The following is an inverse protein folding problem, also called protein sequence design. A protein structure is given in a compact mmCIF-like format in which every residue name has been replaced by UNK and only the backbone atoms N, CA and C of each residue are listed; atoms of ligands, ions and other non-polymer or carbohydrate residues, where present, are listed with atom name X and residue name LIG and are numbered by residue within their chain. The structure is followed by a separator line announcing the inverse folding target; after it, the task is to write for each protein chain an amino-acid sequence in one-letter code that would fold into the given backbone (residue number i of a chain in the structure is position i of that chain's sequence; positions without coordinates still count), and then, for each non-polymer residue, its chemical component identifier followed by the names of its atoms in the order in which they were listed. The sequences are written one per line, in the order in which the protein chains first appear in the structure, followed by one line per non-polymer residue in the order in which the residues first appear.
data_IF_779829016773
#
_entry.id   IF_779829016773
#
_cell.length_a   1.000
_cell.length_b   1.000
_cell.length_c   1.000
_cell.angle_alpha   90.00
_cell.angle_beta   90.00
_cell.angle_gamma   90.00
#
_symmetry.space_group_name_H-M   'P 1'
#
loop_
_entity.id
_entity.type
_entity.pdbx_description
1 polymer ?
#
# COMPACT_ATOMS: atom_id res chain seq x y z
N UNK A 1 5.56 15.35 8.08
CA UNK A 1 6.55 14.79 8.48
C UNK A 1 7.74 14.65 6.77
N UNK A 2 8.62 14.83 6.77
CA UNK A 2 9.64 15.40 5.85
C UNK A 2 10.20 14.13 5.51
N UNK A 3 10.76 14.51 4.06
CA UNK A 3 11.52 13.08 3.22
C UNK A 3 11.69 11.87 3.71
N UNK A 4 13.39 12.59 5.10
CA UNK A 4 14.07 11.62 5.66
C UNK A 4 13.33 10.98 6.71
N UNK A 5 12.81 11.26 7.13
CA UNK A 5 11.27 10.79 8.44
C UNK A 5 10.29 9.78 7.61
N UNK A 6 9.74 9.92 6.35
CA UNK A 6 9.02 9.38 5.01
C UNK A 6 10.16 7.60 4.79
N UNK A 7 11.30 8.37 4.29
CA UNK A 7 12.19 7.10 4.03
C UNK A 7 12.14 6.29 5.03
N UNK A 8 12.68 6.98 6.37
CA UNK A 8 12.94 5.97 7.54
C UNK A 8 11.44 4.77 7.90
N UNK A 9 10.87 5.46 7.72
CA UNK A 9 9.02 5.19 8.26
C UNK A 9 8.40 3.79 7.04
N UNK A 10 9.10 4.04 5.46
CA UNK A 10 9.25 3.08 4.77
C UNK A 10 9.28 2.39 4.97
N UNK A 11 10.76 2.33 4.93
CA UNK A 11 11.92 1.37 5.40
C UNK A 11 11.41 0.51 6.31
N UNK A 12 11.32 0.99 7.31
CA UNK A 12 10.20 0.27 8.45
C UNK A 12 9.32 -0.40 8.60
N UNK A 13 8.24 0.09 7.49
CA UNK A 13 7.18 -0.80 7.31
C UNK A 13 7.37 -1.85 6.37
N UNK A 14 8.07 -1.34 4.76
CA UNK A 14 8.46 -2.79 4.56
C UNK A 14 9.35 -3.74 4.91
N UNK A 15 10.12 -3.26 5.95
CA UNK A 15 10.60 -4.97 6.69
C UNK A 15 9.50 -5.48 7.26
N UNK A 16 8.20 -4.78 7.91
CA UNK A 16 7.24 -5.41 8.37
C UNK A 16 6.09 -6.49 7.46
N UNK A 17 6.01 -6.01 6.66
CA UNK A 17 5.41 -5.96 5.19
C UNK A 17 5.84 -7.31 4.73
N UNK A 18 6.77 -7.66 4.49
CA UNK A 18 7.35 -8.92 4.02
C UNK A 18 7.64 -9.70 4.93
N UNK A 19 7.13 -9.93 5.78
CA UNK A 19 6.75 -11.14 6.78
C UNK A 19 4.96 -11.65 6.18
N UNK A 20 4.20 -10.92 5.74
CA UNK A 20 3.17 -11.03 5.12
C UNK A 20 3.00 -12.12 3.75
N UNK A 21 4.71 -12.29 3.42
CA UNK A 21 4.81 -12.51 1.81
C UNK A 21 4.05 -14.03 1.14
N UNK A 22 4.33 -14.89 2.66
CA UNK A 22 3.50 -16.33 2.31
C UNK A 22 2.27 -16.44 2.18
N UNK A 23 1.62 -15.74 2.90
CA UNK A 23 0.09 -15.15 2.98
C UNK A 23 -0.24 -14.91 1.71
N UNK A 24 0.27 -13.98 1.08
CA UNK A 24 0.08 -13.11 0.04
C UNK A 24 0.27 -14.38 -1.15
N UNK A 25 1.79 -15.44 -1.02
CA UNK A 25 1.86 -16.61 -2.08
C UNK A 25 0.49 -17.14 -2.37
N UNK A 26 -0.17 -17.49 -1.19
CA UNK A 26 -0.74 -18.67 -0.89
C UNK A 26 -2.07 -18.23 -1.38
N UNK A 27 -2.87 -17.01 -0.93
CA UNK A 27 -4.02 -16.08 -1.52
C UNK A 27 -3.76 -15.84 -3.19
N UNK A 28 -2.55 -15.74 -3.80
CA UNK A 28 -2.96 -15.32 -4.87
C UNK A 28 -2.45 -17.28 -5.81
N UNK A 29 -2.16 -18.19 -5.16
CA UNK A 29 -1.89 -19.16 -5.73
C UNK A 29 -3.55 -19.95 -5.76
N UNK A 30 -4.22 -19.46 -5.12
CA UNK A 30 -5.97 -19.72 -4.68
C UNK A 30 -6.89 -19.04 -6.20
N UNK A 31 -6.13 -17.84 -6.25
CA UNK A 31 -6.95 -17.14 -7.34
C UNK A 31 -6.12 -16.63 -9.06
N UNK A 32 -4.78 -17.24 -8.87
CA UNK A 32 -3.65 -16.91 -9.78
C UNK A 32 -2.77 -17.64 -9.99
N UNK A 33 -1.12 -17.22 -10.38
CA UNK A 33 -0.20 -18.04 -10.33
C UNK A 33 0.96 -17.78 -8.68
N UNK A 34 0.67 -17.26 -8.07
CA UNK A 34 1.11 -17.74 -6.58
C UNK A 34 2.27 -16.85 -6.75
N UNK A 35 2.58 -15.80 -7.12
CA UNK A 35 3.79 -15.08 -7.36
C UNK A 35 4.22 -13.83 -6.82
N UNK A 36 2.41 -13.37 -6.35
CA UNK A 36 2.54 -12.25 -5.16
C UNK A 36 3.49 -11.74 -4.31
N UNK A 37 3.75 -12.87 -3.03
CA UNK A 37 5.13 -13.05 -2.72
C UNK A 37 6.07 -12.69 -2.86
N UNK A 38 6.13 -13.34 -3.84
CA UNK A 38 7.64 -12.69 -4.38
C UNK A 38 7.89 -11.50 -5.21
N UNK A 39 6.70 -11.13 -5.64
CA UNK A 39 6.57 -9.50 -6.33
C UNK A 39 7.08 -9.00 -4.90
N UNK A 40 6.31 -8.55 -3.81
CA UNK A 40 6.50 -7.67 -2.65
C UNK A 40 7.93 -8.65 -2.08
N UNK A 41 8.37 -9.18 -1.76
CA UNK A 41 9.63 -9.23 -1.64
C UNK A 41 10.17 -8.75 -2.21
N UNK A 42 10.69 -8.96 -3.36
CA UNK A 42 11.27 -8.42 -4.38
C UNK A 42 11.21 -6.94 -4.63
N UNK A 43 10.42 -6.68 -4.48
CA UNK A 43 10.14 -4.80 -4.72
C UNK A 43 10.29 -4.29 -3.46
N UNK A 44 10.30 -4.72 -2.45
CA UNK A 44 10.12 -4.37 -0.88
C UNK A 44 11.99 -3.91 -1.16
N UNK A 45 12.65 -5.26 -1.22
CA UNK A 45 13.92 -5.17 -0.90
C UNK A 45 14.96 -4.31 -1.60
N UNK A 46 14.23 -3.88 -3.34
CA UNK A 46 14.51 -3.24 -3.86
C UNK A 46 14.42 -1.89 -4.00
N UNK A 47 13.13 -1.58 -3.14
CA UNK A 47 12.52 -0.11 -2.90
C UNK A 47 13.58 0.46 -1.37
N UNK A 48 13.99 -0.47 -0.34
CA UNK A 48 14.38 -0.48 0.60
C UNK A 48 16.35 0.30 0.28
N UNK A 49 16.93 -0.64 -0.95
CA UNK A 49 17.86 -0.01 -1.21
C UNK A 49 18.00 1.09 -1.72
N UNK A 50 16.72 1.38 -2.68
CA UNK A 50 16.70 2.88 -3.16
C UNK A 50 17.00 4.28 -2.58
N UNK A 51 16.11 3.76 -1.00
CA UNK A 51 15.51 4.50 -0.47
C UNK A 51 17.09 4.90 0.54
N UNK A 52 17.77 4.11 0.75
CA UNK A 52 19.72 4.12 1.30
C UNK A 52 20.43 5.14 0.89
N UNK A 53 20.01 5.07 -0.84
CA UNK A 53 20.75 5.78 -1.40
C UNK A 53 20.33 6.89 -1.78
N UNK A 54 19.09 7.39 -1.24
CA UNK A 54 18.86 8.84 -1.28
C UNK A 54 19.46 9.70 -0.03
N UNK A 55 19.76 11.40 -0.39
CA UNK A 55 20.41 11.75 0.43
C UNK A 55 19.10 12.07 1.57
N UNK A 56 19.51 12.84 2.48
CA UNK A 56 18.71 13.23 3.94
C UNK A 56 17.87 14.50 3.69
N UNK A 57 18.09 15.20 2.33
CA UNK A 57 17.83 16.30 1.59
C UNK A 57 16.43 15.84 0.81
N UNK A 58 16.02 14.75 0.77
CA UNK A 58 15.10 14.21 -0.49
C UNK A 58 13.78 14.76 0.17
N UNK A 59 12.69 15.17 -0.99
CA UNK A 59 11.66 15.37 -0.63
C UNK A 59 10.80 14.15 -0.45
N UNK A 60 9.83 14.02 -0.01
CA UNK A 60 8.60 13.46 0.13
C UNK A 60 8.32 12.75 -0.99
N UNK A 61 8.23 13.80 -2.17
CA UNK A 61 7.68 13.38 -3.23
C UNK A 61 9.53 12.20 -4.31
N UNK A 62 10.40 13.01 -3.88
CA UNK A 62 11.38 12.60 -4.43
C UNK A 62 11.41 10.74 -3.92
N UNK A 63 10.96 10.57 -2.52
CA UNK A 63 11.64 9.35 -1.68
C UNK A 63 10.35 8.59 -2.52
N UNK A 64 8.88 8.53 -3.17
CA UNK A 64 8.32 7.66 -3.55
C UNK A 64 8.62 7.35 -4.39
N UNK A 65 8.92 8.30 -5.52
CA UNK A 65 9.05 8.16 -6.42
C UNK A 65 10.51 7.10 -6.84
N UNK A 66 11.07 7.03 -5.76
CA UNK A 66 12.39 6.21 -5.86
C UNK A 66 11.98 4.91 -5.49
N UNK A 67 11.12 4.93 -4.40
CA UNK A 67 10.48 3.24 -4.08
C UNK A 67 9.71 2.84 -5.61
N UNK A 68 9.07 4.04 -6.51
CA UNK A 68 8.19 3.37 -7.32
C UNK A 68 8.72 3.12 -8.45
N UNK A 69 10.47 3.24 -8.50
CA UNK A 69 10.97 2.98 -10.20
C UNK A 69 11.87 2.19 -9.61
N UNK A 70 12.13 2.02 -8.17
CA UNK A 70 12.70 0.80 -7.99
C UNK A 70 12.03 -0.77 -7.79
N UNK A 71 10.89 -0.68 -7.61
CA UNK A 71 9.81 -1.66 -7.13
C UNK A 71 9.42 -2.08 -8.49
N UNK A 72 9.40 -1.13 -9.66
CA UNK A 72 8.72 -1.52 -10.88
C UNK A 72 10.11 -2.35 -11.48
N UNK A 73 11.38 -2.19 -11.27
CA UNK A 73 12.45 -2.49 -11.84
C UNK A 73 12.74 -3.86 -11.75
N UNK A 74 12.52 -4.36 -10.01
CA UNK A 74 12.83 -5.20 -9.31
C UNK A 74 11.91 -6.54 -10.25
N UNK A 75 10.85 -6.58 -10.49
CA UNK A 75 9.81 -7.61 -11.10
C UNK A 75 9.35 -7.19 -12.35
N UNK A 76 8.84 -8.01 -13.12
CA UNK A 76 7.87 -7.62 -14.30
C UNK A 76 6.61 -7.83 -14.64
N UNK A 77 5.92 -7.96 -13.28
CA UNK A 77 4.43 -8.02 -12.56
C UNK A 77 3.52 -6.74 -12.79
N UNK A 78 2.47 -7.13 -12.79
CA UNK A 78 1.50 -6.36 -13.30
C UNK A 78 1.16 -5.57 -12.08
N UNK A 79 1.36 -5.69 -11.28
CA UNK A 79 0.81 -5.52 -10.02
C UNK A 79 1.90 -4.08 -9.61
N UNK A 80 3.48 -4.84 -9.48
CA UNK A 80 4.71 -3.58 -9.69
C UNK A 80 4.69 -2.10 -10.73
N UNK A 81 3.77 -2.27 -11.93
CA UNK A 81 3.56 -1.37 -12.65
C UNK A 81 2.61 -0.59 -12.61
N UNK A 82 0.98 -1.12 -11.77
CA UNK A 82 0.30 -0.78 -11.33
C UNK A 82 0.71 0.09 -9.82
N UNK A 83 1.36 -0.24 -9.06
CA UNK A 83 1.57 0.24 -7.66
C UNK A 83 2.70 1.55 -8.18
N UNK A 84 3.92 1.43 -9.10
CA UNK A 84 4.51 2.28 -9.49
C UNK A 84 3.90 3.50 -10.41
N UNK A 85 2.60 3.38 -10.51
CA UNK A 85 1.85 4.11 -11.30
C UNK A 85 1.36 4.67 -10.06
N UNK A 86 0.61 4.08 -9.35
CA UNK A 86 -0.09 4.97 -7.75
C UNK A 86 0.93 6.24 -7.51
N UNK A 87 2.03 5.15 -6.99
CA UNK A 87 3.07 6.29 -6.37
C UNK A 87 3.60 7.18 -7.40
N UNK A 88 4.23 7.48 -8.40
CA UNK A 88 3.89 8.26 -9.36
C UNK A 88 2.57 9.44 -9.35
N UNK A 89 1.68 9.30 -9.60
CA UNK A 89 0.25 9.54 -9.12
C UNK A 89 0.12 10.46 -8.05
N UNK A 90 0.56 10.23 -6.84
CA UNK A 90 0.01 10.00 -5.78
C UNK A 90 1.35 11.18 -5.09
N UNK A 91 2.35 11.11 -5.98
CA UNK A 91 3.95 11.98 -5.55
C UNK A 91 3.59 13.66 -6.10
N UNK A 92 2.78 13.56 -7.55
CA UNK A 92 2.03 14.44 -7.88
C UNK A 92 1.24 15.40 -7.14
N UNK A 93 0.47 14.66 -6.11
CA UNK A 93 -0.21 15.15 -5.60
C UNK A 93 0.58 16.49 -4.28
N UNK A 94 2.02 15.83 -3.87
CA UNK A 94 2.54 16.41 -2.73
C UNK A 94 3.83 17.60 -3.47
N UNK A 95 3.69 17.23 -4.46
CA UNK A 95 5.12 18.14 -5.21
C UNK A 95 5.82 18.73 -4.81
N UNK A 96 6.80 19.45 -4.49
CA UNK A 96 8.10 19.59 -3.97
C UNK A 96 7.75 20.07 -2.67
N UNK A 97 7.30 19.92 -2.04
CA UNK A 97 6.57 20.28 -0.72
C UNK A 97 7.87 19.50 0.50
N UNK A 98 8.29 20.64 1.38
CA UNK A 98 9.54 19.78 2.08
C UNK A 98 9.09 18.96 3.30
N UNK A 99 7.50 18.66 3.04
CA UNK A 99 6.93 17.88 4.76
C UNK A 99 5.55 17.69 4.15
N UNK A 100 5.40 16.42 4.59
CA UNK A 100 3.71 16.02 4.34
C UNK A 100 2.84 15.93 5.94
N UNK A 101 1.43 16.35 5.93
CA UNK A 101 0.65 16.14 6.57
C UNK A 101 -0.44 15.24 6.45
N UNK A 102 -1.60 14.93 7.37
CA UNK A 102 -2.32 14.19 7.41
C UNK A 102 -3.39 13.99 5.96
N UNK A 103 -3.74 15.63 5.75
CA UNK A 103 -4.90 15.51 4.34
C UNK A 103 -4.38 15.33 3.28
N UNK A 104 -2.78 15.73 2.98
CA UNK A 104 -2.36 15.12 2.13
C UNK A 104 -1.65 13.92 1.76
N UNK A 105 -1.79 13.35 2.65
CA UNK A 105 -2.17 11.55 2.78
C UNK A 105 -3.72 10.86 2.20
N UNK A 106 -4.24 11.21 2.63
CA UNK A 106 -5.49 10.83 2.10
C UNK A 106 -5.86 11.01 0.57
N UNK A 107 -5.41 12.88 0.06
CA UNK A 107 -5.41 12.98 -1.53
C UNK A 107 -4.45 12.35 -1.52
N UNK A 108 -3.06 11.86 -1.50
CA UNK A 108 -2.01 10.62 -2.14
C UNK A 108 -2.67 9.49 -2.15
N UNK A 109 -3.43 8.93 -1.29
CA UNK A 109 -4.45 7.53 -1.35
C UNK A 109 -5.42 7.54 -2.73
N UNK A 110 -5.93 8.79 -2.64
CA UNK A 110 -7.05 8.93 -4.20
C UNK A 110 -6.33 8.52 -5.09
N UNK A 111 -5.24 9.62 -5.07
CA UNK A 111 -4.80 9.98 -6.32
C UNK A 111 -4.21 8.57 -7.06
N UNK A 112 -3.60 7.96 -5.97
CA UNK A 112 -3.23 6.15 -6.43
C UNK A 112 -3.93 5.19 -6.67
N UNK A 113 -4.86 5.24 -5.78
CA UNK A 113 -6.17 3.97 -6.40
C UNK A 113 -6.65 4.76 -7.66
N UNK A 114 -7.12 6.29 -7.78
CA UNK A 114 -7.57 6.67 -9.05
C UNK A 114 -6.42 6.02 -10.46
N UNK A 115 -5.53 6.64 -10.49
CA UNK A 115 -4.49 6.00 -11.17
C UNK A 115 -4.39 4.44 -11.40
N UNK A 116 -5.10 3.83 -10.23
CA UNK A 116 -4.65 2.20 -10.70
C UNK A 116 -6.07 1.83 -11.60
N UNK A 117 -6.93 2.62 -11.18
CA UNK A 117 -8.54 2.84 -11.52
C UNK A 117 -8.14 2.74 -13.43
N UNK A 118 -7.67 4.06 -13.57
CA UNK A 118 -8.00 3.93 -14.91
C UNK A 118 -6.72 3.23 -15.38
N UNK A 119 -5.45 2.96 -14.84
CA UNK A 119 -4.61 1.91 -15.45
C UNK A 119 -4.81 0.58 -15.88
N UNK A 120 -5.30 0.21 -14.92
CA UNK A 120 -6.20 -1.12 -14.63
C UNK A 120 -7.23 -1.76 -15.72
N UNK A 121 -7.99 -0.05 -15.62
CA UNK A 121 -9.56 -0.31 -16.30
C UNK A 121 -10.46 -0.88 -14.98
N UNK A 122 -10.20 -0.80 -13.70
CA UNK A 122 -11.11 -1.25 -12.42
C UNK A 122 -11.81 -0.68 -11.69
N UNK A 123 -12.94 -1.01 -11.13
CA UNK A 123 -13.28 -0.16 -10.16
C UNK A 123 -13.70 -0.98 -8.86
N UNK A 124 -14.04 -0.09 -7.67
CA UNK A 124 -14.74 -0.95 -6.74
C UNK A 124 -15.78 -2.40 -7.43
N UNK A 125 -15.60 -3.46 -6.65
CA UNK A 125 -16.80 -4.35 -7.21
C UNK A 125 -15.86 -5.25 -8.16
N UNK A 126 -14.72 -5.15 -8.85
CA UNK A 126 -14.15 -5.81 -9.73
C UNK A 126 -13.48 -6.69 -9.21
N UNK A 127 -13.16 -6.88 -7.74
CA UNK A 127 -12.28 -7.55 -6.68
C UNK A 127 -10.87 -7.66 -7.53
N UNK A 128 -10.22 -6.35 -6.45
CA UNK A 128 -9.01 -5.83 -7.05
C UNK A 128 -8.54 -4.97 -5.95
N UNK A 129 -7.30 -4.89 -5.47
CA UNK A 129 -6.72 -4.08 -4.61
C UNK A 129 -7.50 -2.66 -4.61
N UNK A 130 -8.39 -2.22 -5.36
CA UNK A 130 -9.26 -1.13 -5.21
C UNK A 130 -10.44 -1.44 -4.19
N UNK A 131 -10.82 -2.07 -4.19
CA UNK A 131 -11.87 -2.72 -3.00
C UNK A 131 -11.33 -2.66 -1.82
N UNK A 132 -10.20 -2.49 -1.47
CA UNK A 132 -9.17 -2.14 -0.06
C UNK A 132 -9.13 -0.32 -0.07
N UNK A 133 -8.36 -0.21 -1.51
CA UNK A 133 -7.31 1.29 -1.44
C UNK A 133 -8.87 2.54 -1.54
N UNK A 134 -9.89 2.15 -2.08
CA UNK A 134 -10.71 2.83 -2.14
C UNK A 134 -11.55 4.01 -0.65
N UNK A 135 -12.02 2.56 0.10
CA UNK A 135 -12.83 2.83 1.19
C UNK A 135 -11.32 3.68 2.38
N UNK A 136 -9.93 2.83 2.37
CA UNK A 136 -9.11 3.30 3.18
C UNK A 136 -8.68 4.87 2.53
N UNK A 137 -8.70 5.25 1.62
CA UNK A 137 -8.35 6.47 0.86
C UNK A 137 -9.93 7.75 1.56
N UNK A 138 -10.84 7.09 1.60
CA UNK A 138 -11.81 7.85 1.66
C UNK A 138 -12.32 7.84 3.17
N UNK A 139 -11.71 6.70 4.19
CA UNK A 139 -11.70 7.60 5.54
C UNK A 139 -10.52 8.02 5.67
N UNK A 140 -9.16 8.38 5.00
CA UNK A 140 -8.34 9.23 5.47
C UNK A 140 -8.59 10.28 5.11
N UNK A 141 -9.52 10.99 3.99
CA UNK A 141 -9.89 12.38 3.79
C UNK A 141 -11.24 12.73 4.31
N UNK A 142 -11.74 11.68 5.66
CA UNK A 142 -12.78 11.81 6.42
C UNK A 142 -12.37 12.36 7.94
N UNK A 143 -11.01 12.16 8.36
CA UNK A 143 -10.56 12.32 9.58
C UNK A 143 -10.37 14.18 9.39
N UNK A 144 -10.61 14.70 10.83
CA UNK A 144 -10.71 15.65 11.11
C UNK A 144 -8.97 16.24 11.22
N UNK A 145 -9.14 17.62 10.95
CA UNK A 145 -7.65 18.00 11.08
C UNK A 145 -6.69 17.62 12.04
N UNK A 146 -5.41 17.14 12.39
CA UNK A 146 -4.41 17.01 13.26
C UNK A 146 -4.73 15.50 14.01
N UNK A 147 -5.69 14.98 13.77
CA UNK A 147 -5.95 13.59 13.81
C UNK A 147 -5.52 12.35 12.77
N UNK A 148 -5.12 11.35 13.36
CA UNK A 148 -4.24 9.83 12.43
C UNK A 148 -6.17 9.14 11.98
N UNK A 149 -6.03 9.27 10.43
CA UNK A 149 -7.13 8.51 10.10
C UNK A 149 -6.50 6.89 9.69
N UNK A 150 -5.72 6.78 9.95
CA UNK A 150 -5.11 5.36 9.73
C UNK A 150 -5.48 4.09 10.60
N UNK A 151 -6.23 4.14 11.38
CA UNK A 151 -7.56 3.35 12.83
C UNK A 151 -8.47 3.23 11.45
N UNK A 152 -9.17 4.24 11.11
CA UNK A 152 -10.39 4.02 10.29
C UNK A 152 -9.81 3.69 8.28
N UNK A 153 -8.68 4.08 8.27
CA UNK A 153 -8.25 3.69 7.02
C UNK A 153 -7.92 2.24 7.44
N UNK A 154 -7.65 1.38 7.90
CA UNK A 154 -6.83 0.01 8.07
C UNK A 154 -8.53 -0.92 8.29
N UNK A 155 -9.80 -0.60 8.94
CA UNK A 155 -10.97 -0.74 9.41
C UNK A 155 -11.78 -1.09 7.83
N UNK A 156 -11.38 0.31 7.36
CA UNK A 156 -11.98 0.24 5.70
C UNK A 156 -11.63 -0.74 4.43
N UNK A 157 -10.17 -0.34 4.57
CA UNK A 157 -9.64 -1.52 3.63
C UNK A 157 -10.11 -3.05 4.15
N UNK A 158 -10.12 -3.32 5.49
CA UNK A 158 -10.15 -4.81 6.35
C UNK A 158 -11.96 -5.35 5.81
N UNK A 159 -13.17 -4.48 5.80
CA UNK A 159 -14.54 -4.31 5.40
C UNK A 159 -14.46 -4.67 3.86
N UNK A 160 -13.43 -3.69 3.05
CA UNK A 160 -13.38 -3.98 1.70
C UNK A 160 -13.11 -5.51 1.31
N UNK A 161 -11.51 -6.09 1.93
CA UNK A 161 -11.04 -6.85 1.82
C UNK A 161 -12.30 -8.07 1.82
N UNK A 162 -12.86 -8.07 3.07
CA UNK A 162 -14.15 -9.11 3.42
C UNK A 162 -15.28 -9.17 2.53
N UNK A 163 -15.65 -7.72 2.01
CA UNK A 163 -16.40 -7.90 1.37
C UNK A 163 -15.97 -8.27 -0.49
N UNK A 164 -15.16 -8.14 -0.87
CA UNK A 164 -14.73 -8.57 -1.73
C UNK A 164 -15.21 -10.32 -2.63
N UNK A 165 -15.03 -10.92 -0.76
CA UNK A 165 -15.24 -12.29 -1.20
C UNK A 165 -16.33 -12.64 -2.09
N UNK A 166 -17.25 -12.01 -1.77
CA UNK A 166 -18.92 -12.61 -2.15
C UNK A 166 -18.58 -12.03 -3.75
N UNK A 167 -17.89 -11.23 -4.28
CA UNK A 167 -17.61 -10.94 -5.98
C UNK A 167 -16.83 -12.04 -6.64
N UNK A 168 -17.49 -12.01 -7.94
CA UNK A 168 -16.81 -12.82 -8.64
C UNK A 168 -15.31 -11.69 -9.17
N UNK A 169 -14.77 -12.27 -9.50
CA UNK A 169 -13.26 -11.60 -10.22
C UNK A 169 -13.43 -11.24 -11.54
N UNK A 170 -13.42 -9.88 -12.13
CA UNK A 170 -13.46 -9.58 -13.26
C UNK A 170 -12.22 -9.09 -13.70
N UNK A 171 -11.06 -8.58 -13.18
CA UNK A 171 -9.55 -8.44 -13.60
C UNK A 171 -8.41 -9.47 -13.68
N UNK A 172 -8.04 -9.13 -14.26
CA UNK A 172 -6.22 -10.09 -14.14
C UNK A 172 -6.73 -11.72 -14.49
N UNK A 173 -5.89 -12.83 -13.85
CA UNK A 173 -5.76 -14.21 -13.96
C UNK A 173 -6.83 -14.64 -13.26
N UNK A 174 -7.34 -13.86 -12.09
CA UNK A 174 -8.00 -13.99 -11.15
C UNK A 174 -9.34 -14.39 -12.04
N UNK A 175 -10.02 -13.17 -13.22
CA UNK A 175 -10.90 -13.33 -13.84
C UNK A 175 -11.39 -14.67 -14.68
N UNK A 176 -10.09 -15.52 -14.70
CA UNK A 176 -9.89 -16.90 -15.48
C UNK A 176 -10.99 -18.26 -14.53
N UNK A 177 -10.83 -17.80 -13.02
CA UNK A 177 -11.61 -18.43 -12.36
C UNK A 177 -13.33 -18.17 -12.48
N UNK A 178 -14.08 -17.35 -13.69
CA UNK A 178 -15.60 -17.27 -13.32
C UNK A 178 -15.81 -16.96 -12.08
N UNK A 179 -17.10 -17.64 -11.78
CA UNK A 179 -17.92 -18.65 -10.50
C UNK A 179 -16.70 -18.93 -9.49
N UNK A 180 -15.90 -19.71 -9.75
CA UNK A 180 -14.73 -20.22 -8.83
C UNK A 180 -13.96 -19.36 -8.38
N UNK A 181 -14.15 -18.12 -8.52
CA UNK A 181 -13.52 -17.35 -7.43
C UNK A 181 -14.51 -16.52 -6.31
N UNK A 182 -15.37 -16.52 -6.72
CA UNK A 182 -16.15 -16.50 -5.62
C UNK A 182 -15.94 -17.11 -3.68
N UNK A 183 -15.80 -16.60 -2.78
CA UNK A 183 -15.62 -16.87 -1.74
C UNK A 183 -14.22 -16.85 -1.04
N UNK A 184 -13.02 -16.58 -2.40
CA UNK A 184 -11.67 -16.58 -2.12
C UNK A 184 -11.70 -14.84 -1.82
N UNK A 185 -10.49 -14.79 -0.79
CA UNK A 185 -9.81 -13.47 -0.73
C UNK A 185 -9.11 -12.85 -1.65
N UNK A 186 -9.38 -11.54 -2.16
CA UNK A 186 -8.53 -11.26 -3.50
C UNK A 186 -6.91 -10.70 -2.37
N UNK A 187 -5.52 -11.46 -3.48
CA UNK A 187 -4.62 -11.14 -2.78
C UNK A 187 -4.17 -9.23 -3.02
N UNK A 188 -4.81 -8.73 -3.91
CA UNK A 188 -4.27 -7.49 -3.94
C UNK A 188 -4.65 -6.29 -2.87
N UNK A 189 -5.87 -6.65 -2.62
CA UNK A 189 -6.56 -5.98 -1.77
C UNK A 189 -6.26 -6.53 -0.44
N UNK A 190 -5.42 -7.65 -0.22
CA UNK A 190 -5.40 -8.21 1.26
C UNK A 190 -3.59 -7.53 1.54
N UNK A 191 -3.14 -7.40 0.49
CA UNK A 191 -1.56 -6.90 0.28
C UNK A 191 -1.81 -5.45 0.62
N UNK A 192 -2.60 -4.83 0.17
CA UNK A 192 -3.13 -3.15 0.98
C UNK A 192 -3.36 -3.23 2.38
N UNK A 193 -4.12 -3.82 2.64
CA UNK A 193 -4.55 -4.08 3.91
C UNK A 193 -3.28 -4.30 5.34
N UNK A 194 -2.71 -5.52 4.77
CA UNK A 194 -1.26 -5.58 5.11
C UNK A 194 -0.27 -4.58 5.39
N UNK A 195 -0.35 -3.79 4.20
CA UNK A 195 1.00 -2.62 4.35
C UNK A 195 0.41 -1.87 4.81
N UNK A 196 -0.76 -1.61 5.45
CA UNK A 196 -1.62 -0.24 6.16
C UNK A 196 -1.36 -0.68 7.85
N UNK A 197 -1.37 -1.91 8.04
CA UNK A 197 -1.47 -2.56 9.48
C UNK A 197 0.33 -2.53 9.52
N UNK A 198 1.07 -2.72 8.57
CA UNK A 198 2.99 -2.47 8.80
C UNK A 198 3.26 -1.53 8.78
N UNK A 199 2.06 -0.42 8.61
CA UNK A 199 2.54 0.94 8.83
C UNK A 199 2.20 1.20 9.87
N UNK A 200 1.46 1.02 10.69
CA UNK A 200 0.73 1.17 12.08
C UNK A 200 1.59 0.31 12.89
N UNK A 201 2.35 -0.75 12.83
CA UNK A 201 2.77 -1.64 13.74
C UNK A 201 4.49 -0.77 13.84
N UNK A 202 4.75 -0.12 13.03
CA UNK A 202 6.61 0.00 12.98
C UNK A 202 6.53 1.67 13.02
N UNK A 203 5.42 2.66 12.86
CA UNK A 203 5.39 4.14 13.44
C UNK A 203 4.53 4.64 13.70
N UNK A 204 3.85 4.23 14.73
CA UNK A 204 3.18 4.35 15.55
C UNK A 204 3.56 4.74 16.84
N UNK A 205 3.74 6.18 16.95
CA UNK A 205 4.04 7.32 18.63
C UNK A 205 4.68 5.94 19.58
N UNK A 206 5.67 5.68 19.81
CA UNK A 206 5.65 4.49 21.16
C UNK A 206 5.27 5.38 22.31
N UNK A 207 4.00 4.47 22.79
CA UNK A 207 3.91 5.61 24.07
C UNK A 207 5.30 5.54 25.16
N UNK A 208 5.39 7.16 25.18
CA UNK A 208 6.27 7.30 26.48
C UNK A 208 6.19 7.11 27.57
N UNK A 209 5.27 6.04 27.93
CA UNK A 209 4.94 5.88 29.68
C UNK A 209 5.56 4.71 29.67
N UNK A 210 6.73 3.93 29.11
CA UNK A 210 7.75 2.64 29.79
C UNK A 210 9.12 3.21 30.13
N UNK A 211 9.21 4.59 29.82
CA UNK A 211 10.36 4.85 30.50
C UNK A 211 10.06 4.89 31.96
N UNK A 212 10.20 4.32 32.77
CA UNK A 212 10.22 3.89 34.37
C UNK A 212 12.30 3.97 34.48
N UNK A 213 12.36 5.42 34.66
CA UNK A 213 13.81 5.41 35.63
C UNK A 213 14.17 4.42 36.43
N UNK A 214 14.83 3.06 36.84
CA UNK A 214 15.40 2.42 37.45
C UNK A 214 16.41 3.62 38.33
N UNK A 215 16.14 3.91 39.63
CA UNK A 215 17.06 4.33 40.57
C UNK A 215 18.20 3.43 40.80
#
# INVERSE_FOLDING_TARGET
MNGNELSIAIRNCLGEFTTYSEELGDLDQALGDGDLGITVSLGAAAAAEALNALPETATPSEVVLACAKAFANANPSTMAALVAGALLAGSRVWGDTPSIEGEQIGRFALAAAESISQRGKSQVGDKTILDAMFPAAEALLATDAGESGLDAAIVAAENGVIASKELQSRRGRASWLQERSIGLQDPGATAYLRFLQSWKATNAPVDASTATPSA
#
